data_IF_949904719101
#
_entry.id   IF_949904719101
#
_cell.length_a   1.000
_cell.length_b   1.000
_cell.length_c   1.000
_cell.angle_alpha   90.00
_cell.angle_beta   90.00
_cell.angle_gamma   90.00
#
_symmetry.space_group_name_H-M   'P 1'
#
loop_
_entity.id
_entity.type
_entity.pdbx_description
1 polymer ?
#
# COMPACT_ATOMS: atom_id res chain seq x y z
N UNK A 1 -20.93 -47.37 -30.81
CA UNK A 1 -20.52 -45.86 -30.60
C UNK A 1 -21.28 -44.61 -30.18
N UNK A 2 -21.55 -44.54 -29.21
CA UNK A 2 -22.12 -43.21 -28.64
C UNK A 2 -21.06 -41.54 -29.23
N UNK A 3 -21.61 -40.97 -30.29
CA UNK A 3 -20.62 -39.85 -29.99
C UNK A 3 -21.49 -38.52 -28.60
N UNK A 4 -20.51 -38.39 -27.41
CA UNK A 4 -20.42 -37.56 -27.01
C UNK A 4 -21.02 -36.46 -27.56
N UNK A 5 -21.89 -35.27 -27.51
CA UNK A 5 -22.06 -34.05 -27.27
C UNK A 5 -21.06 -33.27 -26.76
N UNK A 6 -20.66 -32.37 -27.21
CA UNK A 6 -19.30 -31.68 -26.62
C UNK A 6 -19.92 -30.69 -25.48
N UNK A 7 -20.12 -30.76 -24.37
CA UNK A 7 -20.18 -29.24 -23.62
C UNK A 7 -19.96 -28.24 -23.95
N UNK A 8 -20.18 -27.12 -23.98
CA UNK A 8 -19.60 -25.78 -24.26
C UNK A 8 -18.45 -25.18 -23.10
N UNK A 9 -17.21 -25.27 -23.77
CA UNK A 9 -16.00 -24.65 -23.00
C UNK A 9 -16.75 -23.36 -22.09
N UNK A 10 -16.33 -23.82 -20.69
CA UNK A 10 -16.57 -22.52 -19.61
C UNK A 10 -15.59 -21.03 -20.09
N UNK A 11 -16.68 -20.20 -20.11
CA UNK A 11 -16.52 -18.85 -20.66
C UNK A 11 -15.05 -18.29 -19.14
N UNK A 12 -13.89 -18.64 -19.30
CA UNK A 12 -12.96 -18.50 -18.53
C UNK A 12 -12.53 -16.60 -18.11
N UNK A 13 -13.25 -15.94 -18.62
CA UNK A 13 -13.29 -14.51 -18.07
C UNK A 13 -14.60 -14.21 -17.47
N UNK A 14 -15.59 -14.90 -17.60
CA UNK A 14 -17.40 -14.05 -16.95
C UNK A 14 -16.76 -14.02 -15.00
N UNK A 15 -15.92 -14.55 -14.61
CA UNK A 15 -16.04 -14.18 -13.00
C UNK A 15 -15.39 -12.83 -12.92
N UNK A 16 -14.53 -12.15 -13.13
CA UNK A 16 -14.04 -11.02 -13.03
C UNK A 16 -14.62 -9.57 -13.15
N UNK A 17 -15.23 -9.59 -14.41
CA UNK A 17 -15.87 -8.35 -14.45
C UNK A 17 -16.50 -7.46 -13.61
N UNK A 18 -16.37 -7.56 -12.29
CA UNK A 18 -17.12 -6.52 -11.71
C UNK A 18 -16.13 -5.87 -10.57
N UNK A 19 -15.38 -5.89 -10.53
CA UNK A 19 -14.07 -5.40 -9.49
C UNK A 19 -13.17 -3.80 -10.31
N UNK A 20 -12.98 -2.77 -9.59
CA UNK A 20 -12.34 -1.94 -9.77
C UNK A 20 -10.57 -2.76 -10.51
N UNK A 21 -10.09 -2.00 -11.36
CA UNK A 21 -8.71 -2.58 -11.95
C UNK A 21 -7.77 -2.15 -10.67
N UNK A 22 -6.55 -3.06 -10.74
CA UNK A 22 -5.43 -2.77 -9.55
C UNK A 22 -4.98 -1.76 -10.61
N UNK A 23 -4.50 -0.96 -9.05
CA UNK A 23 -3.63 -0.35 -9.10
C UNK A 23 -2.31 -0.22 -9.64
N UNK A 24 -1.81 0.25 -11.50
CA UNK A 24 -0.40 0.80 -12.09
C UNK A 24 -0.77 -0.51 -12.76
N UNK A 25 0.53 -1.07 -12.71
CA UNK A 25 0.69 -2.34 -14.76
C UNK A 25 0.36 -3.48 -13.86
N UNK A 26 -0.53 -4.18 -13.97
CA UNK A 26 -1.14 -5.81 -13.54
C UNK A 26 -1.38 -6.07 -14.94
N UNK A 27 -0.92 -7.71 -14.79
CA UNK A 27 -1.14 -8.76 -15.40
C UNK A 27 -2.73 -9.02 -15.39
N UNK A 28 -3.29 -8.75 -14.61
CA UNK A 28 -4.75 -8.90 -14.23
C UNK A 28 -5.64 -7.98 -15.01
N UNK A 29 -5.03 -6.93 -15.02
CA UNK A 29 -5.58 -5.59 -16.11
C UNK A 29 -5.62 -6.45 -17.38
N UNK A 30 -4.45 -6.67 -17.88
CA UNK A 30 -4.57 -7.39 -18.93
C UNK A 30 -5.52 -8.24 -19.70
N UNK A 31 -5.51 -9.39 -18.06
CA UNK A 31 -6.97 -10.33 -18.72
C UNK A 31 -7.70 -9.83 -18.99
N UNK A 32 -8.33 -8.96 -17.66
CA UNK A 32 -9.96 -8.42 -17.57
C UNK A 32 -10.31 -7.96 -19.23
N UNK A 33 -8.79 -6.75 -19.30
CA UNK A 33 -9.29 -6.08 -21.26
C UNK A 33 -9.62 -7.49 -21.99
N UNK A 34 -8.90 -8.32 -22.18
CA UNK A 34 -8.90 -9.41 -23.21
C UNK A 34 -10.31 -9.95 -22.64
N UNK A 35 -10.71 -10.18 -21.09
CA UNK A 35 -12.21 -10.59 -21.34
C UNK A 35 -13.22 -9.96 -21.95
N UNK A 36 -12.97 -8.82 -21.77
CA UNK A 36 -13.86 -7.54 -22.28
C UNK A 36 -13.77 -7.76 -23.61
N UNK A 37 -12.49 -7.75 -24.73
CA UNK A 37 -12.86 -7.63 -26.15
C UNK A 37 -13.21 -8.90 -26.63
N UNK A 38 -13.30 -10.06 -25.77
CA UNK A 38 -13.94 -11.58 -26.27
C UNK A 38 -15.02 -11.22 -26.71
N UNK A 39 -16.09 -9.97 -26.20
CA UNK A 39 -17.75 -10.39 -26.44
C UNK A 39 -17.35 -9.36 -27.75
N UNK A 40 -18.36 -9.49 -28.50
CA UNK A 40 -18.37 -9.80 -30.26
C UNK A 40 -18.90 -7.96 -30.35
N UNK A 41 -17.26 -7.80 -30.74
CA UNK A 41 -17.37 -6.53 -31.41
C UNK A 41 -18.03 -5.63 -32.54
N UNK A 42 -18.71 -4.80 -33.13
CA UNK A 42 -19.79 -4.46 -34.06
C UNK A 42 -19.18 -3.62 -34.75
N UNK A 43 -19.57 -4.01 -35.84
CA UNK A 43 -18.80 -3.02 -37.17
C UNK A 43 -20.36 -2.36 -37.44
N UNK A 44 -20.30 -1.17 -38.41
CA UNK A 44 -20.90 -0.71 -39.15
C UNK A 44 -20.33 -0.58 -40.94
N UNK A 45 -21.73 -1.20 -42.15
CA UNK A 45 -21.01 -1.55 -43.03
C UNK A 45 -20.44 -0.28 -43.87
N UNK A 46 -19.60 -0.40 -44.48
CA UNK A 46 -19.21 0.22 -45.79
C UNK A 46 -18.37 -1.23 -47.03
N UNK A 47 -19.30 -1.34 -47.78
CA UNK A 47 -18.64 -1.92 -49.29
C UNK A 47 -17.66 -3.45 -49.45
N UNK A 48 -18.60 -4.37 -49.56
CA UNK A 48 -18.24 -5.47 -50.40
C UNK A 48 -16.93 -6.42 -49.92
N UNK A 49 -17.45 -7.74 -49.16
CA UNK A 49 -17.18 -9.05 -49.39
C UNK A 49 -15.28 -9.58 -49.57
N UNK A 50 -15.22 -10.17 -48.58
CA UNK A 50 -15.36 -11.89 -48.44
C UNK A 50 -16.32 -12.61 -47.57
N UNK A 51 -16.98 -13.40 -48.34
CA UNK A 51 -17.35 -14.65 -47.27
C UNK A 51 -17.37 -15.06 -46.36
N UNK A 52 -17.31 -13.96 -44.29
CA UNK A 52 -16.99 -14.33 -43.19
C UNK A 52 -18.79 -14.15 -42.94
N UNK A 53 -19.72 -14.47 -43.59
CA UNK A 53 -21.18 -14.10 -43.35
C UNK A 53 -22.01 -14.76 -42.55
N UNK A 54 -21.42 -15.82 -41.12
CA UNK A 54 -22.44 -16.28 -40.33
C UNK A 54 -21.32 -16.21 -38.81
N UNK A 55 -20.44 -15.75 -38.72
CA UNK A 55 -20.00 -15.61 -37.30
C UNK A 55 -19.49 -14.65 -37.20
N UNK A 56 -20.02 -13.50 -36.49
CA UNK A 56 -19.28 -12.05 -36.26
C UNK A 56 -18.39 -12.25 -35.14
N UNK A 57 -17.01 -12.10 -35.89
CA UNK A 57 -15.65 -11.87 -35.05
C UNK A 57 -15.06 -11.32 -36.24
N UNK A 58 -14.81 -10.34 -35.57
CA UNK A 58 -14.02 -8.83 -36.01
C UNK A 58 -12.25 -9.58 -35.29
N UNK A 59 -11.47 -9.69 -36.47
CA UNK A 59 -10.41 -9.29 -36.64
C UNK A 59 -9.95 -8.21 -36.78
N UNK A 60 -8.51 -7.81 -35.71
CA UNK A 60 -8.03 -6.67 -36.52
C UNK A 60 -7.65 -6.77 -38.01
N UNK A 61 -7.14 -5.77 -38.77
CA UNK A 61 -6.50 -5.79 -40.09
C UNK A 61 -5.21 -5.87 -39.96
N UNK A 62 -4.54 -6.91 -41.17
CA UNK A 62 -3.66 -7.03 -41.20
C UNK A 62 -2.66 -6.35 -41.39
N UNK A 63 -1.62 -6.01 -40.51
CA UNK A 63 -0.32 -4.77 -40.79
C UNK A 63 0.31 -5.53 -42.64
N UNK A 64 1.06 -4.40 -42.98
CA UNK A 64 1.50 -4.29 -43.89
C UNK A 64 3.00 -5.45 -43.87
N UNK A 65 2.68 -6.46 -44.68
CA UNK A 65 3.76 -7.61 -44.95
C UNK A 65 3.44 -8.67 -43.93
N UNK A 66 2.40 -8.73 -43.08
CA UNK A 66 2.08 -9.77 -42.50
C UNK A 66 1.12 -10.83 -43.13
N UNK A 67 1.37 -12.26 -42.79
CA UNK A 67 0.80 -13.44 -43.72
C UNK A 67 -0.59 -13.45 -42.64
N UNK A 68 -1.41 -14.04 -43.38
CA UNK A 68 -2.71 -14.82 -42.46
C UNK A 68 -2.64 -15.90 -41.03
N UNK A 69 -1.27 -16.63 -41.40
CA UNK A 69 -1.05 -17.66 -40.78
C UNK A 69 -0.11 -16.68 -39.61
N UNK A 70 1.25 -16.16 -39.83
CA UNK A 70 1.63 -15.17 -38.87
C UNK A 70 0.24 -14.06 -38.21
N UNK A 71 -0.60 -13.99 -38.28
CA UNK A 71 -1.33 -13.43 -37.54
C UNK A 71 -2.36 -14.10 -37.01
N UNK A 72 -2.68 -15.45 -37.50
CA UNK A 72 -3.66 -16.70 -36.57
C UNK A 72 -2.54 -16.98 -34.99
N UNK A 73 -1.36 -17.20 -35.29
CA UNK A 73 -0.45 -18.19 -34.51
C UNK A 73 0.37 -16.85 -33.82
N UNK A 74 -0.04 -15.76 -33.96
CA UNK A 74 -0.41 -14.62 -32.75
C UNK A 74 -1.28 -14.64 -31.62
N UNK A 75 -2.99 -14.86 -32.23
CA UNK A 75 -3.84 -14.81 -31.48
C UNK A 75 -3.68 -16.60 -30.78
N UNK A 76 -3.52 -17.43 -31.48
CA UNK A 76 -3.47 -18.68 -30.39
C UNK A 76 -2.06 -18.64 -29.47
N UNK A 77 -1.34 -18.47 -29.65
CA UNK A 77 0.18 -17.81 -28.91
C UNK A 77 -0.49 -17.41 -27.51
N UNK A 78 -0.96 -15.84 -27.95
CA UNK A 78 -1.71 -14.72 -27.13
C UNK A 78 -2.32 -15.55 -26.02
N UNK A 79 -3.82 -16.08 -26.63
CA UNK A 79 -4.99 -17.59 -26.28
C UNK A 79 -4.05 -18.30 -25.18
N UNK A 80 -3.23 -18.90 -25.35
CA UNK A 80 -2.52 -20.13 -24.82
C UNK A 80 -1.50 -19.44 -23.44
N UNK A 81 -1.02 -17.94 -23.91
CA UNK A 81 -0.47 -17.36 -22.47
C UNK A 81 -1.28 -16.65 -21.29
N UNK A 82 -2.62 -16.23 -21.82
CA UNK A 82 -3.61 -15.21 -21.49
C UNK A 82 -4.75 -16.14 -20.73
N UNK A 83 -5.03 -17.51 -21.47
CA UNK A 83 -5.94 -18.34 -20.91
C UNK A 83 -5.51 -19.74 -20.25
N UNK A 84 -4.24 -20.03 -20.74
CA UNK A 84 -3.72 -21.40 -19.83
C UNK A 84 -2.90 -21.11 -18.72
N UNK A 85 -2.21 -21.96 -17.70
CA UNK A 85 -1.51 -21.21 -16.36
C UNK A 85 -0.11 -22.33 -17.13
N UNK A 86 0.58 -21.24 -18.67
CA UNK A 86 1.84 -22.29 -19.14
C UNK A 86 2.58 -20.83 -19.33
N UNK A 87 4.11 -20.91 -19.39
CA UNK A 87 4.48 -19.56 -18.65
C UNK A 87 5.36 -19.54 -20.77
N UNK A 88 5.54 -18.44 -20.98
CA UNK A 88 6.39 -17.77 -22.83
C UNK A 88 6.39 -18.95 -22.24
N UNK A 89 7.78 -19.88 -22.23
CA UNK A 89 8.73 -21.04 -22.19
C UNK A 89 7.97 -21.95 -22.47
N UNK A 90 7.27 -22.08 -21.82
CA UNK A 90 5.89 -23.67 -22.82
C UNK A 90 5.13 -23.17 -23.77
N UNK A 91 5.23 -21.92 -23.85
CA UNK A 91 3.79 -22.16 -25.06
C UNK A 91 5.05 -21.74 -26.02
N UNK A 92 6.10 -21.04 -25.86
CA UNK A 92 7.04 -21.76 -27.12
C UNK A 92 7.40 -22.46 -27.54
N UNK A 93 7.55 -23.90 -26.38
CA UNK A 93 7.87 -25.25 -27.10
C UNK A 93 6.28 -25.77 -27.50
N UNK A 94 5.32 -25.08 -27.16
CA UNK A 94 3.72 -25.50 -27.71
C UNK A 94 3.86 -25.62 -28.99
N UNK A 95 3.88 -24.40 -29.66
CA UNK A 95 3.52 -23.94 -30.70
C UNK A 95 4.43 -24.71 -32.13
N UNK A 96 3.88 -24.94 -32.63
CA UNK A 96 3.86 -25.86 -34.04
C UNK A 96 5.03 -25.64 -34.80
N UNK A 97 5.18 -24.10 -35.11
CA UNK A 97 6.18 -23.63 -36.04
C UNK A 97 7.73 -23.54 -35.21
N UNK A 98 7.97 -23.28 -34.17
CA UNK A 98 9.00 -22.87 -33.18
C UNK A 98 9.79 -23.56 -32.07
N UNK A 99 10.99 -24.34 -32.67
CA UNK A 99 11.37 -25.20 -32.16
C UNK A 99 12.75 -24.14 -31.47
N UNK A 100 12.84 -22.86 -32.02
CA UNK A 100 13.87 -21.78 -31.54
C UNK A 100 13.16 -20.35 -31.46
N UNK A 101 12.01 -20.16 -30.98
CA UNK A 101 11.21 -18.52 -30.90
C UNK A 101 11.77 -18.56 -28.99
N UNK A 102 12.73 -17.15 -28.36
CA UNK A 102 13.29 -17.01 -27.15
C UNK A 102 11.62 -16.47 -27.25
N UNK A 103 11.67 -16.31 -25.41
CA UNK A 103 11.00 -15.86 -24.57
C UNK A 103 10.93 -14.39 -25.00
N UNK A 104 11.44 -13.29 -25.31
CA UNK A 104 11.20 -12.29 -25.81
C UNK A 104 10.49 -11.85 -26.89
N UNK A 105 10.69 -13.14 -28.08
CA UNK A 105 10.27 -13.25 -29.33
C UNK A 105 8.23 -12.97 -28.84
N UNK A 106 8.13 -14.01 -28.05
CA UNK A 106 6.66 -14.51 -27.75
C UNK A 106 6.12 -13.61 -27.01
N UNK A 107 6.81 -12.82 -26.29
CA UNK A 107 6.13 -11.70 -25.54
C UNK A 107 5.97 -10.44 -26.50
N UNK A 108 6.80 -10.08 -27.26
CA UNK A 108 6.35 -9.06 -28.65
C UNK A 108 5.63 -9.11 -28.97
N UNK A 109 5.48 -10.89 -29.83
CA UNK A 109 4.11 -11.39 -30.43
C UNK A 109 2.69 -10.87 -29.48
N UNK A 110 2.63 -10.92 -28.41
CA UNK A 110 1.46 -11.00 -28.15
C UNK A 110 1.56 -9.26 -27.41
N UNK A 111 2.39 -8.68 -27.14
CA UNK A 111 2.15 -7.14 -27.35
C UNK A 111 1.71 -6.66 -28.06
N UNK A 112 2.31 -7.12 -29.41
CA UNK A 112 1.58 -6.80 -30.45
C UNK A 112 0.06 -6.86 -30.60
N UNK A 113 -0.53 -7.88 -30.26
CA UNK A 113 -1.47 -8.02 -30.38
C UNK A 113 -2.44 -7.81 -29.64
N UNK A 114 -2.28 -7.54 -28.29
CA UNK A 114 -2.86 -6.64 -27.54
C UNK A 114 -2.62 -5.37 -27.80
N UNK A 115 -1.81 -4.46 -28.19
CA UNK A 115 -2.16 -3.24 -28.64
C UNK A 115 -2.88 -3.15 -30.25
N UNK A 116 -2.83 -3.85 -30.86
CA UNK A 116 -4.08 -4.26 -32.38
C UNK A 116 -5.32 -4.13 -31.25
N UNK A 117 -5.37 -4.95 -30.61
CA UNK A 117 -6.94 -5.28 -30.24
C UNK A 117 -7.47 -3.89 -29.22
N UNK A 118 -6.33 -3.05 -28.62
CA UNK A 118 -6.77 -2.11 -27.51
C UNK A 118 -7.00 -0.88 -28.45
N UNK A 119 -6.03 -0.92 -29.41
CA UNK A 119 -6.34 0.42 -30.58
C UNK A 119 -8.10 0.27 -31.44
N UNK A 120 -8.41 -1.00 -31.69
CA UNK A 120 -9.48 -1.52 -31.94
C UNK A 120 -10.84 -0.96 -31.21
N UNK A 121 -10.90 -1.06 -29.89
CA UNK A 121 -12.19 -1.25 -28.85
C UNK A 121 -13.08 0.47 -28.96
N UNK A 122 -13.90 0.53 -28.09
CA UNK A 122 -14.47 1.81 -27.78
C UNK A 122 -13.94 2.68 -26.89
N UNK A 123 -13.93 3.76 -27.16
CA UNK A 123 -13.28 4.61 -25.92
C UNK A 123 -13.33 4.77 -24.77
N UNK A 124 -14.62 3.98 -24.33
CA UNK A 124 -14.59 4.05 -23.12
C UNK A 124 -14.03 2.78 -22.53
N UNK A 125 -13.87 1.61 -22.93
CA UNK A 125 -12.94 0.26 -23.09
C UNK A 125 -11.87 0.55 -22.58
N UNK A 126 -11.14 2.19 -23.72
CA UNK A 126 -9.84 2.31 -24.04
C UNK A 126 -9.37 3.01 -22.47
N UNK A 127 -10.57 3.86 -21.89
CA UNK A 127 -10.32 4.83 -21.05
C UNK A 127 -10.01 3.64 -19.42
N UNK A 128 -11.52 2.58 -19.86
CA UNK A 128 -11.60 1.71 -18.70
C UNK A 128 -10.22 1.04 -18.75
N UNK A 129 -9.39 0.39 -19.49
CA UNK A 129 -8.41 -0.20 -19.31
C UNK A 129 -7.03 0.73 -20.22
N UNK A 130 -6.43 1.39 -19.97
CA UNK A 130 -5.17 2.11 -20.08
C UNK A 130 -4.24 1.46 -20.59
N UNK A 131 -3.55 1.50 -21.94
CA UNK A 131 -2.40 0.65 -22.58
C UNK A 131 -1.08 0.52 -21.12
N UNK A 132 -1.16 1.69 -20.77
CA UNK A 132 -0.22 2.03 -19.77
C UNK A 132 -0.18 1.03 -18.49
N UNK A 133 -1.47 0.25 -18.04
CA UNK A 133 -1.95 -0.32 -17.18
C UNK A 133 -1.98 -1.71 -17.12
N UNK A 134 -0.95 -2.52 -18.42
CA UNK A 134 -0.54 -3.92 -18.79
C UNK A 134 0.47 -4.29 -18.39
N UNK A 135 0.46 -5.22 -17.35
CA UNK A 135 1.87 -5.99 -17.51
C UNK A 135 1.79 -7.16 -18.00
N UNK A 136 2.69 -7.26 -18.90
CA UNK A 136 2.75 -8.32 -19.72
C UNK A 136 3.81 -9.89 -19.21
N UNK A 137 4.13 -9.31 -18.19
CA UNK A 137 4.58 -10.54 -16.48
C UNK A 137 3.51 -11.43 -15.94
N UNK A 138 2.82 -12.45 -16.16
CA UNK A 138 2.56 -13.22 -15.39
C UNK A 138 3.24 -13.32 -14.53
N UNK A 139 2.45 -13.08 -13.47
CA UNK A 139 2.48 -13.24 -11.74
C UNK A 139 2.99 -14.79 -11.67
N UNK A 140 3.88 -15.26 -11.04
CA UNK A 140 4.31 -16.77 -10.84
C UNK A 140 2.99 -17.55 -10.03
N UNK A 141 1.83 -18.83 -10.82
CA UNK A 141 0.62 -19.42 -10.11
C UNK A 141 1.78 -20.01 -8.88
N UNK A 142 0.02 -20.56 -8.15
CA UNK A 142 1.41 -21.56 -6.62
C UNK A 142 1.93 -22.76 -7.77
N UNK A 143 1.73 -23.46 -8.23
CA UNK A 143 1.74 -24.43 -8.78
C UNK A 143 3.38 -24.52 -9.37
N UNK A 144 3.58 -23.17 -10.08
CA UNK A 144 4.99 -22.84 -10.78
C UNK A 144 5.95 -22.28 -9.51
N UNK A 145 5.49 -21.76 -8.65
CA UNK A 145 6.34 -21.36 -7.40
C UNK A 145 6.51 -22.44 -6.87
N UNK A 146 5.75 -23.50 -6.42
CA UNK A 146 5.98 -24.77 -6.11
C UNK A 146 6.86 -25.58 -6.42
N UNK A 147 7.09 -25.72 -8.39
CA UNK A 147 7.76 -26.51 -8.94
C UNK A 147 9.26 -25.92 -8.80
N UNK A 148 9.25 -24.48 -8.58
CA UNK A 148 10.24 -23.61 -8.74
C UNK A 148 11.19 -24.26 -6.99
N UNK A 149 10.70 -23.98 -6.04
CA UNK A 149 10.92 -24.06 -5.04
C UNK A 149 11.53 -26.00 -4.67
N UNK A 150 10.50 -27.04 -5.27
CA UNK A 150 11.13 -28.50 -5.60
C UNK A 150 12.43 -27.99 -6.19
N UNK A 151 12.73 -27.43 -7.68
CA UNK A 151 13.92 -27.26 -8.10
C UNK A 151 15.31 -26.75 -7.21
N UNK A 152 14.83 -25.93 -6.33
CA UNK A 152 15.22 -25.25 -5.15
C UNK A 152 15.67 -26.05 -4.21
N UNK A 153 15.14 -27.23 -3.95
CA UNK A 153 15.62 -27.81 -2.65
C UNK A 153 14.63 -28.34 -1.74
N UNK A 154 13.56 -27.76 -2.60
CA UNK A 154 12.22 -28.15 -1.76
C UNK A 154 11.16 -27.82 -0.47
N UNK A 155 12.59 -26.98 0.09
CA UNK A 155 12.00 -26.23 1.92
C UNK A 155 10.51 -25.76 2.16
N UNK A 156 10.42 -24.78 0.71
CA UNK A 156 9.31 -24.04 1.13
C UNK A 156 7.49 -25.33 0.76
N UNK A 157 7.78 -26.07 -0.08
CA UNK A 157 7.29 -27.21 -0.29
C UNK A 157 6.86 -28.02 0.76
N UNK A 158 7.76 -28.12 1.31
CA UNK A 158 7.83 -29.11 2.41
C UNK A 158 6.88 -28.23 4.22
N UNK A 159 7.37 -27.11 4.16
CA UNK A 159 6.48 -26.41 5.04
C UNK A 159 5.08 -26.26 4.77
N UNK A 160 4.84 -25.82 3.65
CA UNK A 160 3.30 -25.26 3.37
C UNK A 160 2.74 -27.13 3.37
N UNK A 161 3.38 -27.85 3.08
CA UNK A 161 2.60 -29.82 3.92
C UNK A 161 2.81 -29.42 4.38
N UNK A 162 3.32 -29.46 5.70
CA UNK A 162 3.42 -29.69 6.97
C UNK A 162 2.49 -28.45 7.81
N UNK A 163 2.40 -27.36 7.58
CA UNK A 163 0.75 -26.30 8.17
C UNK A 163 0.05 -27.07 7.63
N UNK A 164 -0.11 -27.55 5.96
CA UNK A 164 -1.39 -28.82 5.41
C UNK A 164 -1.85 -29.51 6.41
N UNK A 165 -0.88 -30.14 7.17
CA UNK A 165 -1.08 -31.81 7.71
C UNK A 165 -1.79 -30.55 9.61
N UNK A 166 -2.28 -29.57 9.63
CA UNK A 166 -1.85 -28.94 11.17
C UNK A 166 -0.55 -28.59 11.84
N UNK A 167 0.35 -29.02 11.86
CA UNK A 167 1.40 -28.31 12.50
C UNK A 167 2.01 -26.64 12.12
N UNK A 168 1.72 -26.07 13.53
CA UNK A 168 2.32 -25.19 13.84
C UNK A 168 4.02 -24.39 13.24
N UNK A 169 3.32 -23.14 12.48
CA UNK A 169 4.87 -22.27 11.99
C UNK A 169 5.81 -22.75 13.26
N UNK A 170 5.06 -22.67 14.29
CA UNK A 170 6.66 -22.31 15.50
C UNK A 170 6.92 -23.62 15.63
N UNK A 171 6.30 -24.78 15.65
CA UNK A 171 7.20 -26.02 15.66
C UNK A 171 7.86 -26.65 14.47
N UNK A 172 7.47 -26.15 13.34
CA UNK A 172 8.20 -26.42 11.61
C UNK A 172 9.63 -25.37 11.37
N UNK A 173 9.31 -24.43 12.72
CA UNK A 173 10.56 -23.36 12.67
C UNK A 173 11.66 -24.04 12.83
N UNK A 174 11.72 -24.85 14.04
CA UNK A 174 12.94 -25.02 15.17
C UNK A 174 13.94 -26.51 13.83
N UNK A 175 13.38 -26.90 12.68
CA UNK A 175 13.86 -27.50 11.81
C UNK A 175 14.52 -26.93 10.95
N UNK A 176 14.67 -25.35 10.81
CA UNK A 176 15.13 -24.30 10.25
C UNK A 176 15.85 -23.59 11.20
N UNK A 177 16.88 -23.08 10.15
CA UNK A 177 17.99 -21.72 10.72
C UNK A 177 16.82 -20.39 10.67
N UNK A 178 17.16 -19.54 11.48
CA UNK A 178 16.68 -18.34 11.66
C UNK A 178 15.72 -17.89 10.32
N UNK A 179 17.24 -17.39 9.37
CA UNK A 179 16.91 -17.01 8.25
C UNK A 179 16.10 -17.47 7.01
N UNK A 180 16.40 -18.83 7.25
CA UNK A 180 15.45 -19.52 6.66
C UNK A 180 13.96 -20.21 6.97
N UNK A 181 13.86 -19.17 7.98
CA UNK A 181 12.47 -19.55 8.70
C UNK A 181 11.74 -18.25 8.28
N UNK A 182 12.33 -16.95 8.71
CA UNK A 182 12.26 -15.59 7.99
C UNK A 182 11.60 -15.67 6.66
N UNK A 183 13.05 -16.30 5.67
CA UNK A 183 12.28 -16.57 4.67
C UNK A 183 11.18 -17.05 3.84
N UNK A 184 10.77 -18.19 4.73
CA UNK A 184 9.87 -19.18 4.48
C UNK A 184 8.47 -18.12 4.29
N UNK A 185 8.56 -17.47 5.76
CA UNK A 185 7.24 -17.40 6.22
C UNK A 185 6.79 -15.70 5.06
N UNK A 186 7.48 -15.40 4.36
CA UNK A 186 7.13 -14.03 3.43
C UNK A 186 6.78 -15.20 2.26
N UNK A 187 7.88 -16.08 2.48
CA UNK A 187 6.94 -17.59 0.99
C UNK A 187 5.62 -17.55 1.27
N UNK A 188 5.43 -17.98 2.24
CA UNK A 188 3.78 -18.79 2.97
C UNK A 188 2.65 -17.56 2.40
N UNK A 189 3.69 -16.16 3.05
CA UNK A 189 2.29 -15.18 3.03
C UNK A 189 2.22 -14.97 1.32
N UNK A 190 2.92 -14.85 0.84
CA UNK A 190 2.59 -14.95 -0.45
C UNK A 190 1.86 -15.63 -1.46
N UNK A 191 2.16 -16.89 -0.76
CA UNK A 191 1.52 -18.48 -1.16
C UNK A 191 -0.12 -18.34 -0.48
N UNK A 192 -0.47 -17.48 0.09
CA UNK A 192 -1.65 -17.13 0.65
C UNK A 192 -1.60 -17.99 1.82
N UNK A 193 -0.77 -18.33 2.63
CA UNK A 193 -0.67 -19.38 3.50
C UNK A 193 -0.67 -18.44 4.64
N UNK A 194 -1.70 -18.69 5.81
CA UNK A 194 -1.76 -17.45 6.83
C UNK A 194 -0.84 -18.31 7.54
N UNK A 195 0.40 -17.85 8.29
CA UNK A 195 1.22 -18.56 9.29
C UNK A 195 0.53 -18.33 10.58
N UNK A 196 -0.37 -18.04 11.37
CA UNK A 196 -0.91 -17.98 12.44
C UNK A 196 0.34 -18.05 13.52
N UNK A 197 0.76 -17.00 14.75
CA UNK A 197 1.54 -16.39 15.24
C UNK A 197 0.86 -16.70 16.41
N UNK A 198 1.26 -17.51 17.16
CA UNK A 198 1.34 -17.65 19.04
C UNK A 198 2.54 -16.51 19.20
N UNK A 199 1.79 -15.57 19.53
CA UNK A 199 2.62 -14.28 20.26
C UNK A 199 2.35 -14.99 21.61
N UNK A 200 3.54 -15.99 22.04
CA UNK A 200 4.02 -16.22 23.54
C UNK A 200 3.84 -15.70 24.65
N UNK A 201 4.00 -14.45 24.34
CA UNK A 201 4.26 -12.80 25.18
C UNK A 201 2.69 -12.73 25.66
N UNK A 202 1.61 -12.80 24.63
CA UNK A 202 -0.02 -12.32 24.88
C UNK A 202 -0.22 -12.86 26.29
N UNK A 203 -0.33 -14.35 26.15
CA UNK A 203 -0.92 -15.14 27.38
C UNK A 203 -0.28 -14.47 28.54
N UNK A 204 1.35 -14.54 29.06
CA UNK A 204 1.79 -13.94 30.03
C UNK A 204 1.46 -12.44 30.29
N UNK A 205 0.83 -11.21 29.74
CA UNK A 205 0.02 -10.43 30.06
C UNK A 205 -1.64 -9.53 29.89
N UNK A 206 -2.29 -11.54 29.65
CA UNK A 206 -3.62 -11.29 29.42
C UNK A 206 -4.32 -10.16 30.70
N UNK A 207 -3.54 -10.65 31.79
CA UNK A 207 -4.14 -9.51 33.12
C UNK A 207 -4.11 -8.56 33.07
N UNK A 208 -3.34 -7.67 31.73
CA UNK A 208 -3.59 -6.34 31.61
C UNK A 208 -5.18 -6.12 31.73
N UNK A 209 -6.17 -6.82 30.99
CA UNK A 209 -7.52 -6.83 30.56
C UNK A 209 -8.17 -6.88 31.72
N UNK A 210 -7.68 -7.77 32.80
CA UNK A 210 -8.53 -7.60 33.96
C UNK A 210 -9.10 -6.66 34.65
N UNK A 211 -10.31 -5.70 35.06
CA UNK A 211 -10.91 -5.09 35.56
C UNK A 211 -10.59 -5.26 36.86
N UNK A 212 -10.48 -6.48 37.57
CA UNK A 212 -10.78 -6.97 39.05
C UNK A 212 -8.68 -6.60 39.70
N UNK A 213 -8.08 -6.62 38.96
CA UNK A 213 -6.60 -6.57 39.33
C UNK A 213 -6.48 -4.92 39.63
N UNK A 214 -5.66 -5.32 41.23
CA UNK A 214 -5.27 -3.70 41.85
C UNK A 214 -4.21 -3.01 40.83
N UNK A 215 -4.57 -2.11 41.04
CA UNK A 215 -3.48 -0.94 40.61
C UNK A 215 -1.58 -1.52 40.74
N UNK A 216 -1.66 -1.93 41.58
CA UNK A 216 -0.19 -2.43 42.06
C UNK A 216 -0.01 -3.37 41.25
N UNK A 217 -1.11 -4.55 41.03
CA UNK A 217 -0.70 -5.94 39.73
C UNK A 217 -0.73 -5.90 38.50
N UNK A 218 -1.48 -4.74 38.30
CA UNK A 218 -1.12 -3.89 37.09
C UNK A 218 -0.09 -3.51 36.84
N UNK A 219 0.38 -2.61 37.99
CA UNK A 219 2.40 -1.86 37.66
C UNK A 219 3.10 -3.08 37.29
N UNK A 220 3.62 -4.18 38.09
CA UNK A 220 3.93 -5.65 38.31
C UNK A 220 3.69 -5.71 36.81
N UNK A 221 2.62 -6.33 36.15
CA UNK A 221 2.65 -6.82 34.77
C UNK A 221 3.67 -5.65 33.75
N UNK A 222 2.97 -4.44 34.35
CA UNK A 222 3.33 -3.52 32.96
C UNK A 222 5.28 -2.92 33.39
N UNK A 223 6.05 -3.64 34.38
CA UNK A 223 7.19 -3.58 34.74
C UNK A 223 7.65 -4.89 34.10
N UNK A 224 7.23 -5.78 34.11
CA UNK A 224 7.73 -7.04 32.81
C UNK A 224 7.60 -6.67 31.56
N UNK A 225 7.53 -5.52 31.08
CA UNK A 225 7.96 -4.78 29.87
C UNK A 225 9.34 -4.71 29.50
N UNK A 226 10.17 -5.30 28.91
CA UNK A 226 11.66 -4.90 28.81
C UNK A 226 11.90 -4.49 27.72
N UNK A 227 11.12 -4.49 26.80
CA UNK A 227 12.02 -4.20 25.39
C UNK A 227 11.26 -3.79 24.41
N UNK A 228 11.20 -2.84 23.27
CA UNK A 228 10.28 -2.43 22.32
C UNK A 228 9.24 -3.21 21.49
N UNK A 229 10.23 -4.79 21.08
CA UNK A 229 9.03 -5.55 20.47
C UNK A 229 8.05 -6.04 21.30
N UNK A 230 7.52 -6.27 22.59
CA UNK A 230 6.76 -6.50 23.64
C UNK A 230 5.73 -5.31 23.55
N UNK A 231 6.31 -3.96 23.37
CA UNK A 231 5.70 -2.99 22.70
C UNK A 231 4.80 -3.05 22.40
N UNK A 232 4.75 -3.46 20.89
CA UNK A 232 4.60 -3.53 20.12
C UNK A 232 3.49 -4.56 19.92
N UNK A 233 4.30 -5.40 20.42
CA UNK A 233 3.29 -6.85 20.34
C UNK A 233 1.88 -6.96 20.79
N UNK A 234 2.03 -6.14 22.35
CA UNK A 234 1.07 -6.00 23.27
C UNK A 234 0.31 -4.85 22.79
N UNK A 235 0.66 -3.84 22.22
CA UNK A 235 -0.37 -2.49 21.87
C UNK A 235 -1.17 -3.29 20.61
N UNK A 236 -0.69 -4.15 19.37
CA UNK A 236 -1.42 -4.84 17.84
C UNK A 236 -2.31 -5.59 19.32
N UNK A 237 -2.16 -6.35 20.37
CA UNK A 237 -3.12 -6.66 21.28
C UNK A 237 -4.21 -6.05 21.73
N UNK A 238 -4.03 -5.21 21.65
CA UNK A 238 -4.95 -4.14 22.28
C UNK A 238 -4.88 -4.50 23.83
N UNK A 239 -3.86 -4.57 24.65
CA UNK A 239 -3.63 -4.41 26.28
C UNK A 239 -2.68 -3.73 26.39
N UNK A 240 -1.84 -2.72 25.90
CA UNK A 240 -1.41 -1.24 26.55
C UNK A 240 -2.10 -0.53 25.22
N UNK A 241 -1.89 0.77 25.81
CA UNK A 241 -1.80 1.94 25.11
C UNK A 241 -0.87 3.11 25.11
N UNK A 242 -0.26 3.60 24.22
CA UNK A 242 0.54 4.57 24.11
C UNK A 242 -0.26 6.03 25.21
N UNK A 243 0.79 6.41 26.09
CA UNK A 243 0.78 7.71 26.88
C UNK A 243 0.06 8.85 25.74
N UNK A 244 0.63 8.69 24.44
CA UNK A 244 0.40 9.80 23.21
C UNK A 244 -0.18 9.55 22.87
N UNK A 245 -1.32 8.77 22.53
CA UNK A 245 -2.73 8.70 22.40
C UNK A 245 -3.33 9.31 23.51
N UNK A 246 -3.30 8.54 24.60
CA UNK A 246 -4.37 9.41 25.92
C UNK A 246 -4.39 10.64 26.01
N UNK A 247 -3.13 11.40 25.94
CA UNK A 247 -2.64 12.60 26.04
C UNK A 247 -3.37 13.48 24.92
N UNK A 248 -3.78 13.18 23.78
CA UNK A 248 -4.52 13.14 22.65
C UNK A 248 -5.68 13.59 22.98
N UNK A 249 -6.48 12.35 23.46
CA UNK A 249 -7.54 11.85 23.98
C UNK A 249 -8.15 13.02 24.83
N UNK A 250 -7.15 13.87 25.69
CA UNK A 250 -7.29 14.41 26.70
C UNK A 250 -7.21 15.97 26.12
N UNK A 251 -7.16 16.45 25.16
CA UNK A 251 -6.85 17.43 23.90
C UNK A 251 -5.66 18.50 24.39
N UNK A 252 -4.26 17.33 24.73
CA UNK A 252 -2.84 17.81 24.72
C UNK A 252 -1.98 17.95 23.80
N UNK A 253 -1.16 19.08 23.59
CA UNK A 253 -0.72 19.29 22.30
C UNK A 253 1.15 18.59 22.73
N UNK A 254 1.32 17.70 22.70
CA UNK A 254 2.74 17.11 23.42
C UNK A 254 3.89 17.38 23.07
N UNK A 255 4.92 18.06 23.48
CA UNK A 255 5.95 17.27 22.42
C UNK A 255 6.79 16.37 23.44
N UNK A 256 8.11 15.86 22.73
CA UNK A 256 8.94 14.61 23.80
C UNK A 256 9.25 15.56 25.07
N UNK A 257 9.96 16.51 24.98
CA UNK A 257 9.94 17.21 26.42
C UNK A 257 8.90 17.29 27.33
N UNK A 258 8.13 17.11 26.68
CA UNK A 258 6.79 16.77 28.13
C UNK A 258 6.62 15.26 28.67
N UNK A 259 6.99 14.56 27.82
CA UNK A 259 6.90 13.52 28.23
C UNK A 259 7.17 13.10 29.59
N UNK A 260 7.87 13.66 30.23
CA UNK A 260 8.33 13.99 32.13
C UNK A 260 7.42 14.44 32.85
N UNK A 261 6.70 15.34 32.31
CA UNK A 261 5.62 15.95 33.50
C UNK A 261 3.86 14.99 33.08
N UNK A 262 4.09 13.95 32.30
CA UNK A 262 3.08 13.69 32.01
C UNK A 262 3.21 11.75 32.84
N UNK A 263 4.72 11.30 33.21
CA UNK A 263 4.47 10.41 34.32
C UNK A 263 4.72 10.94 35.54
N UNK A 264 4.62 12.10 35.86
CA UNK A 264 5.15 12.82 37.10
C UNK A 264 3.13 12.84 37.62
N UNK A 265 2.47 13.08 36.98
CA UNK A 265 1.18 13.32 36.65
C UNK A 265 0.77 11.95 37.39
N UNK A 266 0.96 11.08 36.29
CA UNK A 266 0.73 9.80 36.05
C UNK A 266 0.80 8.92 37.94
N UNK A 267 1.86 8.76 38.28
CA UNK A 267 2.68 8.70 39.51
C UNK A 267 1.93 9.24 40.56
N UNK A 268 1.57 10.90 40.81
CA UNK A 268 1.22 11.66 41.94
C UNK A 268 -0.25 10.71 41.77
N UNK A 269 -1.25 10.79 40.95
CA UNK A 269 -2.32 9.57 40.81
C UNK A 269 -2.73 7.87 41.00
N UNK A 270 -1.62 7.89 40.95
CA UNK A 270 -0.74 6.10 40.76
C UNK A 270 -1.48 5.45 40.24
N UNK A 271 -1.40 5.78 39.09
CA UNK A 271 -1.82 5.29 38.01
C UNK A 271 -0.66 4.29 37.12
N UNK A 272 -0.95 3.07 37.10
CA UNK A 272 0.26 2.54 36.44
C UNK A 272 0.87 2.57 35.11
N UNK A 273 1.86 2.51 35.00
CA UNK A 273 3.03 3.38 33.99
C UNK A 273 4.12 2.49 33.57
N UNK A 274 4.48 2.13 32.32
CA UNK A 274 5.50 1.66 32.23
C UNK A 274 6.70 1.97 31.26
N UNK A 275 7.50 2.28 31.58
CA UNK A 275 8.49 3.07 30.88
C UNK A 275 9.54 1.98 30.16
N UNK A 276 9.42 2.02 29.06
CA UNK A 276 10.32 1.07 28.12
C UNK A 276 11.41 1.64 27.33
N UNK A 277 12.25 1.44 27.58
CA UNK A 277 13.94 2.05 26.39
C UNK A 277 13.78 1.67 25.22
N UNK A 278 14.30 2.41 24.15
CA UNK A 278 14.47 2.70 22.90
C UNK A 278 15.59 2.72 22.38
N UNK A 279 16.29 1.05 22.37
CA UNK A 279 18.05 1.47 22.28
C UNK A 279 18.10 1.13 20.70
N UNK A 280 18.82 1.49 20.24
CA UNK A 280 20.15 1.12 18.65
C UNK A 280 21.57 1.10 18.98
N UNK A 281 21.74 0.31 19.21
CA UNK A 281 23.20 0.10 19.27
C UNK A 281 24.15 0.28 20.21
N UNK A 282 23.15 0.44 21.41
CA UNK A 282 23.63 0.67 22.78
C UNK A 282 23.22 1.92 23.03
N UNK A 283 23.06 2.77 22.36
CA UNK A 283 22.20 4.17 22.69
C UNK A 283 20.71 4.47 22.78
N UNK A 284 20.24 5.10 24.41
CA UNK A 284 18.37 5.18 24.29
C UNK A 284 18.49 6.24 23.02
N UNK A 285 17.76 6.25 22.75
CA UNK A 285 17.47 7.13 21.29
C UNK A 285 15.63 7.91 22.24
N UNK A 286 14.80 7.25 22.87
CA UNK A 286 13.58 7.74 23.29
C UNK A 286 13.38 6.43 24.86
N UNK A 287 11.66 6.85 24.74
CA UNK A 287 10.94 6.02 25.56
C UNK A 287 9.81 5.52 24.88
N UNK A 288 9.16 4.51 25.20
CA UNK A 288 7.91 4.26 25.34
C UNK A 288 7.52 4.97 26.04
N UNK A 289 6.11 5.09 26.68
CA UNK A 289 5.24 5.13 28.12
C UNK A 289 3.90 4.63 27.53
N UNK A 290 3.98 3.83 28.33
CA UNK A 290 2.41 2.89 27.73
C UNK A 290 1.56 2.54 29.12
N UNK A 291 0.02 2.49 28.83
CA UNK A 291 -0.61 2.18 30.00
C UNK A 291 -1.26 1.09 29.53
N UNK A 292 -2.12 0.27 30.34
CA UNK A 292 -2.77 -0.89 30.30
C UNK A 292 -4.59 -0.05 30.02
N UNK A 293 -4.94 -0.62 28.65
CA UNK A 293 -5.81 -0.23 28.30
C UNK A 293 -7.10 0.27 28.95
N UNK A 294 -7.22 -0.94 30.32
CA UNK A 294 -8.63 -0.66 30.88
C UNK A 294 -8.29 0.50 31.63
N UNK A 295 -6.77 1.03 31.66
CA UNK A 295 -6.84 2.37 32.58
C UNK A 295 -6.76 3.50 32.06
N UNK A 296 -7.09 3.57 30.24
CA UNK A 296 -7.06 4.09 29.18
C UNK A 296 -8.44 5.86 29.44
N UNK A 297 -9.27 5.31 30.18
CA UNK A 297 -10.41 6.12 30.59
C UNK A 297 -9.91 7.32 31.64
N UNK A 298 -9.66 6.40 32.48
CA UNK A 298 -9.30 7.23 33.98
C UNK A 298 -7.86 8.01 33.56
N UNK A 299 -6.82 7.29 33.02
CA UNK A 299 -5.83 8.07 32.33
C UNK A 299 -6.36 9.68 31.34
N UNK A 300 -7.34 9.48 31.16
CA UNK A 300 -7.23 10.68 29.97
C UNK A 300 -7.95 11.87 31.13
N UNK A 301 -8.86 11.31 32.00
CA UNK A 301 -9.50 11.94 32.96
C UNK A 301 -8.76 12.75 33.80
N UNK A 302 -7.41 12.04 34.28
CA UNK A 302 -6.57 12.89 35.24
C UNK A 302 -5.81 13.76 34.49
N UNK A 303 -5.04 13.41 33.09
CA UNK A 303 -4.94 14.44 31.93
C UNK A 303 -5.49 15.36 31.71
N UNK A 304 -6.71 15.22 32.15
CA UNK A 304 -8.03 16.33 31.08
C UNK A 304 -7.94 17.28 32.31
N UNK A 305 -7.99 16.99 33.58
CA UNK A 305 -8.12 17.94 34.61
C UNK A 305 -6.81 18.04 35.34
N UNK A 306 -5.59 17.94 35.22
CA UNK A 306 -4.71 18.66 35.18
C UNK A 306 -3.91 19.99 34.77
N UNK A 307 -4.55 20.94 35.62
CA UNK A 307 -4.09 22.42 35.84
C UNK A 307 -2.49 22.83 34.96
N UNK A 308 -1.94 21.65 35.27
CA UNK A 308 -0.40 22.09 35.21
C UNK A 308 -0.41 21.21 33.79
N UNK A 309 -1.34 21.16 32.74
CA UNK A 309 -0.99 21.00 31.42
C UNK A 309 -2.28 22.21 30.74
N UNK A 310 -2.06 22.70 31.23
CA UNK A 310 -2.83 24.03 30.61
C UNK A 310 -2.22 24.97 29.46
N UNK A 311 -0.80 24.59 29.27
CA UNK A 311 -0.27 25.41 28.63
C UNK A 311 0.06 24.57 26.98
N UNK A 312 -0.19 23.51 27.35
CA UNK A 312 -0.57 22.20 26.57
C UNK A 312 -1.75 21.82 25.65
N UNK A 313 -2.82 22.24 26.17
CA UNK A 313 -3.76 22.38 25.50
C UNK A 313 -4.42 23.06 24.44
N UNK A 314 -3.13 24.26 24.32
CA UNK A 314 -3.35 25.52 23.25
C UNK A 314 -2.89 24.47 21.85
N UNK A 315 -3.87 24.83 21.18
CA UNK A 315 -3.55 23.77 19.38
C UNK A 315 -2.26 24.92 19.08
N UNK A 316 -0.54 23.76 18.57
CA UNK A 316 0.33 24.64 18.62
C UNK A 316 0.43 25.01 17.09
N UNK A 317 -0.64 24.51 16.27
CA UNK A 317 -0.68 25.52 14.64
C UNK A 317 -1.19 26.76 15.11
N UNK A 318 -0.53 27.23 13.74
CA UNK A 318 -0.67 28.61 13.76
C UNK A 318 -0.85 29.05 11.91
N UNK A 319 -1.85 29.73 11.70
CA UNK A 319 -1.85 30.44 10.56
C UNK A 319 -0.93 31.62 10.17
N UNK A 320 -0.29 31.18 9.29
CA UNK A 320 0.93 32.00 8.83
C UNK A 320 0.39 32.94 7.97
N UNK A 321 -0.22 33.12 6.46
CA UNK A 321 -0.80 33.35 5.54
C UNK A 321 -1.92 32.75 4.99
N UNK A 322 -3.07 33.66 4.24
CA UNK A 322 -4.00 33.20 3.54
C UNK A 322 -5.29 34.07 4.71
N UNK A 323 -6.38 33.72 3.89
CA UNK A 323 -8.02 34.16 4.41
C UNK A 323 -7.93 33.42 6.08
N UNK A 324 -8.36 33.98 7.25
CA UNK A 324 -8.78 33.70 8.42
C UNK A 324 -10.21 32.36 8.51
N UNK A 325 -9.72 31.20 8.16
CA UNK A 325 -10.99 30.33 8.64
C UNK A 325 -11.69 30.28 9.90
N UNK A 326 -12.75 29.63 10.07
CA UNK A 326 -13.21 29.23 11.43
C UNK A 326 -12.88 29.04 12.08
N UNK A 327 -12.00 27.56 11.96
CA UNK A 327 -11.39 27.12 12.91
C UNK A 327 -10.02 26.27 12.69
N UNK A 328 -9.06 26.33 13.23
CA UNK A 328 -7.38 26.14 12.85
C UNK A 328 -7.46 24.87 13.11
N UNK A 329 -6.90 23.97 12.00
CA UNK A 329 -6.72 22.57 12.20
C UNK A 329 -5.62 22.17 13.54
N UNK A 330 -5.92 20.96 13.38
CA UNK A 330 -5.14 20.57 14.81
C UNK A 330 -3.49 19.86 13.95
N UNK A 331 -2.68 19.54 14.63
CA UNK A 331 -1.72 18.79 14.22
C UNK A 331 -2.03 17.15 13.37
N UNK A 332 -3.02 16.83 14.15
CA UNK A 332 -3.20 14.88 13.30
C UNK A 332 -3.86 15.27 12.07
N UNK A 333 -4.91 16.55 11.66
CA UNK A 333 -5.30 16.48 10.57
C UNK A 333 -4.28 17.12 9.75
N UNK A 334 -3.82 17.78 10.02
CA UNK A 334 -2.18 18.61 9.10
C UNK A 334 -1.24 17.48 8.66
N UNK A 335 -1.07 16.51 9.35
CA UNK A 335 0.00 15.51 8.76
C UNK A 335 -1.22 13.77 8.52
N UNK A 336 -2.20 13.90 8.80
CA UNK A 336 -2.51 12.29 8.78
C UNK A 336 -3.99 12.49 7.57
N UNK A 337 -4.82 13.45 7.61
CA UNK A 337 -5.84 13.31 6.83
C UNK A 337 -5.87 13.52 5.58
N UNK A 338 -5.04 13.33 4.70
CA UNK A 338 -4.46 13.85 3.32
C UNK A 338 -5.41 15.02 2.44
N UNK A 339 -5.76 15.70 3.44
CA UNK A 339 -6.71 17.20 2.87
C UNK A 339 -5.42 18.21 2.66
N UNK A 340 -3.84 17.94 3.53
CA UNK A 340 -2.94 19.36 3.21
C UNK A 340 -2.07 18.49 3.13
N UNK A 341 -1.08 19.43 2.53
CA UNK A 341 -0.09 19.11 2.07
C UNK A 341 1.39 19.86 2.42
N UNK A 342 2.43 19.43 2.52
CA UNK A 342 3.79 20.26 2.68
C UNK A 342 3.80 21.14 1.58
N UNK A 343 3.81 22.55 2.22
CA UNK A 343 4.37 23.50 1.18
C UNK A 343 5.71 23.14 0.80
N UNK A 344 6.95 23.22 1.17
CA UNK A 344 8.00 22.56 0.89
C UNK A 344 7.80 22.00 -0.78
N UNK A 345 6.91 20.76 -0.78
CA UNK A 345 7.27 20.31 -1.63
C UNK A 345 6.86 20.90 -3.09
N UNK A 346 5.83 21.39 -3.04
CA UNK A 346 5.22 22.39 -4.35
C UNK A 346 6.19 23.36 -4.55
N UNK A 347 7.06 24.37 -3.62
CA UNK A 347 8.15 24.93 -3.93
C UNK A 347 9.33 24.43 -4.45
N UNK A 348 9.58 23.15 -3.86
CA UNK A 348 10.41 22.12 -4.52
C UNK A 348 9.90 21.56 -5.56
N UNK A 349 8.79 21.55 -6.00
CA UNK A 349 8.85 21.18 -7.53
C UNK A 349 8.85 22.90 -8.55
N UNK A 350 8.32 23.57 -8.04
CA UNK A 350 8.63 25.01 -8.91
C UNK A 350 9.80 25.61 -9.40
N UNK A 351 10.53 25.33 -7.97
CA UNK A 351 12.04 25.54 -8.20
C UNK A 351 13.00 24.80 -8.92
N UNK A 352 12.35 23.50 -9.03
CA UNK A 352 13.25 21.92 -9.65
C UNK A 352 14.26 21.80 -8.51
N UNK A 353 14.69 22.26 -7.20
CA UNK A 353 15.56 22.16 -6.58
C UNK A 353 14.69 21.57 -4.82
N UNK A 354 15.09 21.29 -3.92
CA UNK A 354 14.49 20.63 -2.41
C UNK A 354 14.87 22.19 -2.09
N UNK A 355 13.38 22.85 -0.80
CA UNK A 355 13.48 23.85 -0.42
C UNK A 355 13.83 23.40 1.15
N UNK A 356 14.61 24.33 1.76
CA UNK A 356 15.91 24.38 3.01
C UNK A 356 14.67 25.09 3.76
N UNK A 357 13.89 25.96 3.61
CA UNK A 357 13.58 27.21 4.50
C UNK A 357 14.34 28.13 3.77
N UNK A 358 15.45 27.80 2.86
CA UNK A 358 16.02 29.59 2.58
C UNK A 358 16.31 29.22 0.90
N UNK A 359 16.52 30.21 0.23
CA UNK A 359 16.57 30.52 -0.80
C UNK A 359 18.59 30.83 -0.82
N UNK A 360 19.27 31.11 -1.91
CA UNK A 360 19.93 31.70 -2.42
C UNK A 360 19.80 33.39 -2.11
N UNK A 361 20.66 34.03 -1.50
CA UNK A 361 19.99 35.52 -0.94
C UNK A 361 19.57 35.57 0.27
N UNK A 362 18.95 34.68 0.72
CA UNK A 362 18.84 35.24 2.52
C UNK A 362 17.13 35.03 2.36
N UNK A 363 16.37 35.19 1.11
CA UNK A 363 14.86 35.07 1.07
C UNK A 363 14.21 33.90 1.72
N UNK A 364 13.12 34.40 2.67
CA UNK A 364 12.53 33.21 3.84
C UNK A 364 11.24 32.61 3.33
N UNK A 365 10.87 31.57 3.83
CA UNK A 365 9.74 31.05 3.50
C UNK A 365 8.29 32.16 3.79
N UNK A 366 8.48 33.22 4.51
CA UNK A 366 7.97 34.26 4.74
C UNK A 366 7.45 35.03 3.62
N UNK A 367 8.61 35.48 2.77
CA UNK A 367 8.33 36.45 2.21
C UNK A 367 7.76 35.72 0.79
N UNK A 368 8.17 34.77 0.49
CA UNK A 368 7.10 33.86 -0.80
C UNK A 368 5.88 33.70 -0.52
N UNK A 369 5.46 33.46 0.67
CA UNK A 369 3.78 33.30 0.76
C UNK A 369 3.30 34.46 1.62
N UNK A 370 3.79 35.98 1.11
CA UNK A 370 3.29 36.99 1.69
C UNK A 370 1.99 36.99 0.50
N UNK A 371 0.98 37.84 1.55
CA UNK A 371 -0.26 38.31 1.03
C UNK A 371 -1.04 36.75 -0.22
N UNK A 372 -0.49 35.35 0.25
CA UNK A 372 -0.80 34.83 -0.39
C UNK A 372 -2.81 34.06 -0.03
N UNK A 373 -3.16 33.71 -1.47
CA UNK A 373 -4.58 33.86 -1.79
C UNK A 373 -5.19 32.37 -1.01
N UNK A 374 -4.31 31.40 -0.90
CA UNK A 374 -4.02 30.21 0.00
C UNK A 374 -3.81 30.35 1.26
N UNK A 375 -4.80 29.57 2.03
CA UNK A 375 -4.31 29.52 4.04
C UNK A 375 -3.11 28.36 3.64
N UNK A 376 -1.81 29.01 4.82
CA UNK A 376 -1.01 28.21 5.16
C UNK A 376 -0.56 28.28 6.63
N UNK A 377 -1.13 26.84 7.12
CA UNK A 377 -0.34 26.90 8.10
C UNK A 377 0.91 26.31 8.90
N UNK A 378 1.03 26.37 9.95
CA UNK A 378 2.79 26.08 10.35
C UNK A 378 2.08 25.32 11.53
N UNK A 379 2.93 23.82 11.54
CA UNK A 379 3.04 23.19 12.46
C UNK A 379 4.56 22.60 12.83
N UNK A 380 4.93 23.02 14.29
CA UNK A 380 6.34 22.29 14.40
C UNK A 380 7.24 23.14 13.73
N UNK A 381 8.04 22.44 12.58
CA UNK A 381 9.15 22.99 11.81
C UNK A 381 8.20 23.14 10.11
N UNK A 382 7.15 22.60 9.97
CA UNK A 382 6.48 22.39 9.05
C UNK A 382 5.78 23.59 8.12
N UNK A 383 5.20 23.89 7.38
CA UNK A 383 4.22 24.62 6.12
C UNK A 383 3.52 23.60 6.02
N UNK A 384 1.71 24.03 6.10
CA UNK A 384 0.93 23.02 5.13
C UNK A 384 -0.01 24.00 4.61
N UNK A 385 -0.62 23.60 3.40
CA UNK A 385 -2.05 24.13 2.83
C UNK A 385 -2.85 23.19 2.43
N UNK A 386 -3.88 23.60 1.80
CA UNK A 386 -4.83 22.44 1.49
C UNK A 386 -4.74 22.48 0.11
N UNK A 387 -4.92 20.50 0.16
CA UNK A 387 -4.53 20.38 -1.37
C UNK A 387 -5.57 20.74 -2.28
N UNK A 388 -6.85 21.08 -2.25
CA UNK A 388 -7.55 21.61 -2.47
C UNK A 388 -7.47 23.44 -2.92
N UNK A 389 -6.70 24.04 -2.69
CA UNK A 389 -5.97 25.20 -2.89
C UNK A 389 -4.48 25.29 -3.59
N UNK A 390 -4.40 24.13 -4.54
CA UNK A 390 -2.95 24.09 -4.93
C UNK A 390 -2.77 24.93 -6.21
N UNK A 391 -4.02 25.02 -6.79
CA UNK A 391 -3.77 25.68 -7.86
C UNK A 391 -3.46 26.84 -7.94
N UNK A 392 -4.32 27.78 -6.95
CA UNK A 392 -4.05 29.16 -6.74
C UNK A 392 -2.80 29.42 -6.24
N UNK A 393 -2.37 28.55 -4.98
CA UNK A 393 -1.36 28.90 -4.49
C UNK A 393 -0.13 28.38 -5.19
N UNK A 394 -0.12 27.91 -6.79
CA UNK A 394 0.76 27.15 -7.36
C UNK A 394 1.29 28.63 -7.85
N UNK A 395 -0.05 29.18 -8.44
CA UNK A 395 -0.02 30.68 -9.51
C UNK A 395 0.74 31.64 -8.54
N UNK A 396 0.30 31.72 -7.39
CA UNK A 396 0.73 32.95 -6.48
C UNK A 396 2.52 32.79 -5.98
N UNK A 397 2.64 31.96 -5.67
CA UNK A 397 4.38 31.01 -5.59
C UNK A 397 5.40 31.73 -6.49
N UNK A 398 4.29 31.18 -7.91
CA UNK A 398 5.29 31.07 -9.30
C UNK A 398 5.75 33.08 -9.44
N UNK A 399 4.41 33.46 -9.73
CA UNK A 399 4.49 34.74 -9.89
C UNK A 399 5.36 35.55 -8.55
N UNK A 400 5.28 35.75 -7.16
CA UNK A 400 6.46 35.96 -6.20
C UNK A 400 7.56 35.83 -6.12
N UNK A 401 8.18 34.03 -6.66
CA UNK A 401 8.88 34.20 -6.54
C UNK A 401 10.37 34.68 -7.64
N UNK A 402 9.25 34.84 -8.81
CA UNK A 402 9.98 35.55 -10.07
C UNK A 402 10.46 37.03 -9.73
N UNK A 403 9.18 37.68 -9.10
CA UNK A 403 9.57 38.68 -8.55
C UNK A 403 10.66 39.08 -7.34
N UNK A 404 11.04 37.80 -6.99
CA UNK A 404 11.71 37.62 -5.88
C UNK A 404 13.50 37.39 -6.46
N UNK A 405 13.36 37.11 -7.77
CA UNK A 405 14.41 36.55 -8.53
C UNK A 405 14.75 35.31 -8.26
N UNK A 406 13.93 34.70 -7.45
CA UNK A 406 14.05 32.90 -7.27
C UNK A 406 14.41 32.14 -8.09
N UNK A 407 13.22 32.35 -9.62
CA UNK A 407 13.07 31.39 -10.62
C UNK A 407 13.32 32.63 -11.80
#
# INVERSE_FOLDING_TARGET
MPKLEGEPTPNLFAEEDKKPLDEGKSFKNLRRFMGEVSAPIRIYPQSEKPDYLDKGIYFPPLSKGQTIEDYNEGFEIMGEYLGLDLTLEEVGKSSKRSKKTTYENIRVKIKRRVEQAHRNVSEDVRERFPFESFDFRRPWSLASRQKKSIAMGGKNVEIARRIAKGESFDDIRNDFSSTDAYSARKIMERWGITLGREDKIVPSFEGLRDSKKTKEEIQELLDQITNPSQVNVLKKAGLIVAVMNIAGEAGLYLRGKDAQRIRDIFRRNRLPLAKVALERKGKVLGYYSVVATINKEEAVGVLGDDKGLDDLRTNPVILLAGPEGKSLPNTTELVHSGEYVALGNLIGEIRRMRWSGRARGGIKTGDIIKDSPATIYFAGTTNYYKKSEEDMLRVHLESRMKELGII
#
